data_IF_526755406046
#
_entry.id   IF_526755406046
#
_cell.length_a   1.000
_cell.length_b   1.000
_cell.length_c   1.000
_cell.angle_alpha   90.00
_cell.angle_beta   90.00
_cell.angle_gamma   90.00
#
_symmetry.space_group_name_H-M   'P 1'
#
loop_
_entity.id
_entity.type
_entity.pdbx_description
1 polymer ?
#
# COMPACT_ATOMS: atom_id res chain seq x y z
N UNK A 1 28.15 -6.81 -20.06
CA UNK A 1 27.70 -5.85 -19.57
C UNK A 1 27.22 -4.76 -21.26
N UNK A 2 25.92 -5.04 -21.35
CA UNK A 2 24.97 -5.14 -22.36
C UNK A 2 24.84 -3.37 -21.90
N UNK A 3 25.07 -2.27 -22.91
CA UNK A 3 23.97 -1.21 -22.73
C UNK A 3 22.82 -0.90 -23.02
N UNK A 4 22.06 -1.29 -22.00
CA UNK A 4 20.54 -0.93 -22.36
C UNK A 4 20.23 0.32 -23.15
N UNK A 5 19.95 0.37 -24.92
CA UNK A 5 19.20 1.30 -25.45
C UNK A 5 18.49 2.43 -24.70
N UNK A 6 18.93 3.46 -24.32
CA UNK A 6 18.21 4.29 -23.59
C UNK A 6 16.93 5.03 -24.64
N UNK A 7 16.25 4.45 -25.63
CA UNK A 7 14.70 4.50 -25.72
C UNK A 7 13.89 3.69 -25.46
N UNK A 8 14.48 2.11 -25.13
CA UNK A 8 13.62 0.81 -25.25
C UNK A 8 12.66 1.15 -23.88
N UNK A 9 11.52 1.88 -23.90
CA UNK A 9 10.55 1.82 -23.05
C UNK A 9 10.19 0.76 -21.56
N UNK A 10 10.06 1.10 -20.62
CA UNK A 10 10.48 -0.44 -19.84
C UNK A 10 9.27 -1.16 -20.16
N UNK A 11 9.47 -2.54 -20.13
CA UNK A 11 8.35 -3.43 -20.25
C UNK A 11 7.55 -3.65 -19.02
N UNK A 12 5.83 -2.84 -19.34
CA UNK A 12 5.11 -2.71 -18.72
C UNK A 12 4.06 -4.15 -18.76
N UNK A 13 3.52 -4.95 -17.93
CA UNK A 13 2.67 -5.94 -18.10
C UNK A 13 1.48 -6.00 -19.69
N UNK A 14 1.14 -4.63 -20.05
CA UNK A 14 1.04 -4.56 -21.35
C UNK A 14 0.92 -3.26 -21.60
N UNK A 15 0.92 -3.47 -23.03
CA UNK A 15 1.64 -2.33 -23.64
C UNK A 15 0.50 -0.74 -23.73
N UNK A 16 -0.52 -1.17 -23.88
CA UNK A 16 -1.92 0.15 -23.46
C UNK A 16 -1.56 1.12 -22.13
N UNK A 17 -0.35 0.30 -21.18
CA UNK A 17 -0.32 0.89 -19.91
C UNK A 17 0.91 2.21 -20.46
N UNK A 18 1.24 2.06 -21.14
CA UNK A 18 1.82 2.88 -21.21
C UNK A 18 1.31 4.45 -22.09
N UNK A 19 -0.19 4.47 -22.35
CA UNK A 19 -1.17 5.18 -22.83
C UNK A 19 -1.49 6.39 -21.47
N UNK A 20 -1.32 5.76 -20.19
CA UNK A 20 -2.01 6.38 -18.75
C UNK A 20 -1.29 6.57 -18.33
N UNK A 21 -0.88 8.29 -17.73
CA UNK A 21 0.24 9.19 -16.73
C UNK A 21 0.55 7.90 -15.66
N UNK A 22 1.99 7.89 -15.47
CA UNK A 22 2.51 7.30 -14.62
C UNK A 22 2.06 7.23 -12.92
N UNK A 23 1.63 8.59 -12.77
CA UNK A 23 1.16 9.21 -11.99
C UNK A 23 -0.17 8.49 -11.58
N UNK A 24 -1.11 8.25 -12.62
CA UNK A 24 -2.78 7.63 -12.20
C UNK A 24 -2.39 6.24 -12.72
N UNK A 25 -1.16 5.53 -12.98
CA UNK A 25 -1.31 3.96 -13.05
C UNK A 25 -0.73 3.74 -11.27
N UNK A 26 0.37 4.85 -10.57
CA UNK A 26 0.79 4.35 -9.52
C UNK A 26 -0.27 4.82 -8.61
N UNK A 27 -1.19 5.62 -8.31
CA UNK A 27 -2.12 5.93 -8.35
C UNK A 27 -3.35 4.50 -7.98
N UNK A 28 -3.82 3.95 -9.14
CA UNK A 28 -4.81 2.44 -9.22
C UNK A 28 -3.63 1.77 -8.62
N UNK A 29 -2.31 1.26 -9.38
CA UNK A 29 -1.78 0.44 -8.14
C UNK A 29 -1.93 0.18 -6.80
N UNK A 30 -1.59 1.06 -6.42
CA UNK A 30 -1.62 1.58 -5.25
C UNK A 30 -3.06 1.30 -4.26
N UNK A 31 -4.14 1.63 -4.78
CA UNK A 31 -5.50 1.34 -4.57
C UNK A 31 -5.47 0.09 -4.53
N UNK A 32 -5.21 -0.66 -5.92
CA UNK A 32 -5.17 -2.36 -5.76
C UNK A 32 -4.97 -2.72 -5.17
N UNK A 33 -3.15 -2.74 -4.43
CA UNK A 33 -2.64 -3.15 -3.50
C UNK A 33 -3.23 -2.94 -1.76
N UNK A 34 -3.98 -2.01 -1.96
CA UNK A 34 -4.81 -2.54 -0.65
C UNK A 34 -5.48 -2.48 -0.47
N UNK A 35 -6.36 -2.53 -1.14
CA UNK A 35 -7.69 -3.79 -1.49
C UNK A 35 -7.45 -5.14 -1.52
N UNK A 36 -6.60 -5.82 -2.23
CA UNK A 36 -6.00 -7.34 -2.01
C UNK A 36 -5.19 -7.39 -0.34
N UNK A 37 -4.37 -5.96 0.06
CA UNK A 37 -3.93 -6.70 1.39
C UNK A 37 -5.06 -6.56 2.21
N UNK A 38 -6.57 -5.48 2.12
CA UNK A 38 -7.30 -5.15 3.11
C UNK A 38 -8.45 -7.11 3.06
N UNK A 39 -8.68 -7.27 1.86
CA UNK A 39 -9.38 -8.24 1.30
C UNK A 39 -8.22 -9.76 2.54
N UNK A 40 -7.08 -10.02 2.03
CA UNK A 40 -6.53 -10.92 2.69
C UNK A 40 -6.03 -10.84 4.35
N UNK A 41 -6.10 -9.51 4.80
CA UNK A 41 -5.69 -8.94 6.25
C UNK A 41 -7.04 -9.45 6.87
N UNK A 42 -8.32 -9.59 6.30
CA UNK A 42 -9.58 -9.76 7.24
C UNK A 42 -9.99 -11.23 7.27
N UNK A 43 -9.74 -11.48 5.42
CA UNK A 43 -9.69 -13.25 6.17
C UNK A 43 -8.89 -14.01 6.90
N UNK A 44 -7.84 -13.47 6.74
CA UNK A 44 -6.62 -13.98 8.19
C UNK A 44 -6.87 -13.60 9.37
N UNK A 45 -7.57 -12.70 10.12
CA UNK A 45 -8.20 -12.30 10.73
C UNK A 45 -9.05 -13.29 11.11
N UNK A 46 -10.24 -13.11 10.57
CA UNK A 46 -11.18 -13.93 10.76
C UNK A 46 -10.77 -16.07 10.73
N UNK A 47 -9.78 -15.82 10.11
CA UNK A 47 -9.15 -17.67 10.19
C UNK A 47 -8.58 -18.10 11.65
N UNK A 48 -7.75 -17.00 11.98
CA UNK A 48 -6.85 -16.90 12.95
C UNK A 48 -7.06 -15.89 14.35
N UNK A 49 -8.39 -15.54 14.45
CA UNK A 49 -8.15 -14.35 15.60
C UNK A 49 -8.15 -15.10 16.73
N UNK A 50 -8.60 -16.40 17.11
CA UNK A 50 -8.12 -17.06 18.40
C UNK A 50 -7.43 -17.58 18.86
N UNK A 51 -6.15 -17.36 17.58
CA UNK A 51 -4.03 -18.08 18.20
C UNK A 51 -3.49 -16.86 18.13
N UNK A 52 -4.20 -15.23 17.08
CA UNK A 52 -3.17 -14.44 17.41
C UNK A 52 -3.69 -13.08 17.45
N UNK A 53 -3.38 -12.82 17.56
CA UNK A 53 -3.82 -10.66 18.26
C UNK A 53 -3.77 -9.97 16.43
N UNK A 54 -4.66 -9.27 16.12
CA UNK A 54 -4.62 -8.60 14.71
C UNK A 54 -3.70 -8.31 14.07
N UNK A 55 -3.22 -7.47 15.49
CA UNK A 55 -1.40 -6.85 15.02
C UNK A 55 -0.43 -7.62 14.45
N UNK A 56 -0.44 -8.98 15.47
CA UNK A 56 0.52 -9.85 14.84
C UNK A 56 0.01 -10.59 13.20
N UNK A 57 -1.04 -10.63 12.87
CA UNK A 57 -1.44 -11.38 11.56
C UNK A 57 -1.18 -10.25 10.77
N UNK A 58 -1.57 -8.60 11.40
CA UNK A 58 -1.84 -7.92 10.28
C UNK A 58 0.12 -7.65 9.88
N UNK A 59 1.22 -8.30 10.92
CA UNK A 59 2.49 -7.62 10.49
C UNK A 59 3.12 -8.92 9.34
N UNK A 60 2.45 -10.37 9.86
CA UNK A 60 2.85 -11.47 8.80
C UNK A 60 2.54 -11.26 7.70
N UNK A 61 1.22 -10.80 7.06
CA UNK A 61 0.54 -10.57 6.24
C UNK A 61 1.20 -9.38 5.63
N UNK A 62 1.48 -8.34 6.01
CA UNK A 62 2.54 -7.35 5.63
C UNK A 62 3.31 -7.78 4.51
N UNK A 63 4.34 -8.14 5.40
CA UNK A 63 5.93 -9.17 5.35
C UNK A 63 5.92 -9.71 4.11
N UNK A 64 4.28 -10.22 3.95
CA UNK A 64 4.14 -11.51 2.48
C UNK A 64 3.53 -10.33 1.76
N UNK A 65 3.41 -9.50 1.77
CA UNK A 65 2.77 -8.15 0.80
C UNK A 65 3.50 -7.01 0.11
N UNK A 66 4.70 -7.48 0.75
CA UNK A 66 5.93 -6.13 0.52
C UNK A 66 6.40 -6.24 -0.67
N UNK A 67 7.08 -7.93 -1.09
CA UNK A 67 7.55 -8.32 -2.46
C UNK A 67 6.57 -8.34 -3.14
N UNK A 68 4.72 -8.78 -2.72
CA UNK A 68 3.45 -9.21 -4.29
C UNK A 68 3.43 -7.62 -4.36
N UNK A 69 3.39 -6.40 -3.35
CA UNK A 69 2.87 -5.20 -4.03
C UNK A 69 3.76 -4.64 -4.56
N UNK A 70 5.18 -5.14 -4.40
CA UNK A 70 6.49 -4.19 -5.11
C UNK A 70 6.61 -5.17 -6.86
N UNK A 71 5.97 -6.41 -6.47
CA UNK A 71 6.04 -7.13 -7.64
C UNK A 71 5.00 -5.97 -8.78
N UNK A 72 3.57 -6.25 -8.25
CA UNK A 72 3.08 -5.90 -9.28
C UNK A 72 2.85 -3.95 -9.41
N UNK A 73 3.79 -3.32 -9.05
CA UNK A 73 4.28 -2.02 -9.21
C UNK A 73 5.00 -2.03 -9.76
N UNK A 74 5.60 -2.86 -9.91
CA UNK A 74 6.73 -2.81 -11.28
C UNK A 74 6.19 -3.43 -12.15
N UNK A 75 5.40 -4.32 -12.30
CA UNK A 75 4.63 -4.77 -13.62
C UNK A 75 3.75 -3.75 -14.12
N UNK A 76 2.81 -2.84 -13.43
CA UNK A 76 2.51 -2.18 -13.89
C UNK A 76 2.48 -0.34 -13.77
N UNK A 77 3.96 -0.03 -13.26
CA UNK A 77 3.67 1.85 -13.42
C UNK A 77 5.32 1.42 -14.10
N UNK A 78 6.61 0.84 -13.08
CA UNK A 78 7.78 0.93 -13.78
C UNK A 78 9.07 0.26 -14.70
N UNK A 79 7.77 -1.05 -14.74
CA UNK A 79 8.42 -1.69 -15.48
C UNK A 79 8.99 -3.19 -14.66
N UNK A 80 9.80 -3.91 -15.11
CA UNK A 80 10.21 -4.93 -14.46
C UNK A 80 11.61 -4.83 -14.26
N UNK A 81 12.45 -4.48 -12.71
CA UNK A 81 13.22 -4.31 -12.55
C UNK A 81 14.63 -5.16 -12.61
N UNK A 82 15.86 -5.10 -13.33
CA UNK A 82 16.72 -5.84 -13.67
C UNK A 82 18.23 -4.81 -13.05
N UNK A 83 18.88 -5.84 -12.04
CA UNK A 83 18.15 -6.92 -10.97
C UNK A 83 17.12 -6.60 -10.10
N UNK A 84 16.28 -7.75 -9.93
CA UNK A 84 14.87 -7.51 -8.66
C UNK A 84 15.11 -6.97 -7.48
N UNK A 85 15.99 -7.93 -7.21
CA UNK A 85 16.05 -8.09 -5.58
C UNK A 85 17.06 -6.55 -4.82
N UNK A 86 17.66 -6.80 -5.74
CA UNK A 86 18.50 -5.00 -4.61
C UNK A 86 17.32 -4.05 -5.01
N UNK A 87 16.67 -3.88 -6.31
CA UNK A 87 15.75 -3.06 -6.07
C UNK A 87 14.34 -3.32 -5.38
N UNK A 88 13.78 -4.38 -4.97
CA UNK A 88 13.14 -4.32 -3.59
C UNK A 88 13.77 -4.23 -2.52
N UNK A 89 14.84 -4.27 -2.36
CA UNK A 89 15.67 -4.19 -0.99
C UNK A 89 15.59 -2.40 -0.81
N UNK A 90 16.11 -1.77 -2.13
CA UNK A 90 15.76 0.10 -1.91
C UNK A 90 14.89 0.14 -1.61
N UNK A 91 13.13 -0.63 -1.81
CA UNK A 91 12.08 -0.09 -1.51
C UNK A 91 11.58 0.07 0.07
N UNK A 92 12.28 -1.53 0.19
CA UNK A 92 12.16 -1.91 1.79
C UNK A 92 12.17 -1.13 2.94
N UNK A 93 12.49 -0.07 3.18
CA UNK A 93 12.67 1.10 4.39
C UNK A 93 10.69 1.50 4.35
N UNK A 94 10.48 1.61 2.98
CA UNK A 94 9.14 2.59 2.93
C UNK A 94 8.32 1.41 3.25
N UNK A 95 8.44 -0.17 3.02
CA UNK A 95 7.50 -1.62 3.26
C UNK A 95 7.62 -1.44 4.66
N UNK A 96 8.46 -1.20 5.39
CA UNK A 96 8.98 -1.80 6.89
C UNK A 96 7.97 -0.68 7.62
N UNK A 97 8.37 0.70 7.66
CA UNK A 97 8.24 1.47 8.38
C UNK A 97 6.35 1.86 8.11
N UNK A 98 5.52 1.24 6.87
CA UNK A 98 4.31 1.23 6.89
C UNK A 98 3.79 0.09 7.65
N UNK A 99 4.61 -0.87 7.72
CA UNK A 99 4.18 -2.12 8.36
C UNK A 99 4.46 -1.97 10.00
N UNK A 100 5.38 -1.22 10.72
CA UNK A 100 5.49 -0.86 11.96
C UNK A 100 4.58 0.04 12.16
N UNK A 101 4.14 1.47 11.56
CA UNK A 101 2.76 1.80 11.55
C UNK A 101 1.42 1.44 11.47
N UNK A 102 1.39 0.56 10.58
CA UNK A 102 0.46 -0.29 10.31
C UNK A 102 -0.09 -1.04 12.02
N UNK A 103 0.67 -1.75 11.94
CA UNK A 103 0.87 -3.10 13.14
C UNK A 103 0.70 -1.88 14.49
N UNK A 104 1.48 -0.64 15.14
CA UNK A 104 0.98 0.33 16.11
C UNK A 104 -0.43 0.46 15.46
N UNK A 105 -0.79 0.79 14.70
CA UNK A 105 -2.25 1.69 14.67
C UNK A 105 -2.81 0.45 14.66
N UNK A 106 -3.18 -0.25 14.49
CA UNK A 106 -4.14 -1.66 14.56
C UNK A 106 -4.06 -2.09 16.06
N UNK A 107 -2.90 -2.00 16.67
CA UNK A 107 -2.66 -2.31 18.30
C UNK A 107 -3.55 -0.90 18.93
N UNK A 108 -3.60 -0.07 18.57
CA UNK A 108 -3.96 1.13 19.21
C UNK A 108 -5.21 1.35 18.78
N UNK A 109 -6.01 0.85 17.90
CA UNK A 109 -7.37 0.78 17.51
C UNK A 109 -8.29 -0.19 17.86
N UNK A 110 -7.53 -1.34 18.16
CA UNK A 110 -8.07 -2.69 18.93
C UNK A 110 -8.24 -2.54 20.60
N UNK A 111 -7.32 -1.63 21.06
CA UNK A 111 -7.41 -1.78 22.66
C UNK A 111 -8.19 -0.21 22.86
N UNK A 112 -8.92 0.50 21.87
CA UNK A 112 -9.78 1.23 22.28
C UNK A 112 -10.91 0.86 21.78
N UNK A 113 -11.48 -0.39 21.24
CA UNK A 113 -12.62 -0.84 20.39
C UNK A 113 -12.85 0.30 19.30
N UNK A 114 -12.32 0.97 18.59
CA UNK A 114 -12.70 1.60 17.63
C UNK A 114 -13.89 1.04 16.61
N UNK A 115 -13.36 -0.28 16.33
CA UNK A 115 -14.62 -0.69 15.15
C UNK A 115 -15.96 -0.54 15.87
N UNK A 116 -16.23 -0.63 17.18
CA UNK A 116 -17.96 -0.80 18.10
C UNK A 116 -18.17 0.55 18.49
N UNK A 117 -17.01 1.41 18.64
CA UNK A 117 -17.59 3.06 19.01
C UNK A 117 -17.80 2.98 17.38
N UNK A 118 -17.03 3.59 16.36
CA UNK A 118 -17.42 3.74 15.53
C UNK A 118 -18.80 3.72 14.54
N UNK A 119 -18.92 1.98 15.22
CA UNK A 119 -20.28 1.33 14.23
C UNK A 119 -21.40 1.82 15.19
N UNK A 120 -21.31 2.26 16.51
CA UNK A 120 -22.17 2.89 17.35
C UNK A 120 -22.54 4.41 16.71
N UNK A 121 -21.35 5.17 16.69
CA UNK A 121 -21.15 6.49 15.79
C UNK A 121 -22.47 6.27 14.38
N UNK A 122 -22.21 5.41 13.82
CA UNK A 122 -22.42 5.77 12.38
C UNK A 122 -24.07 5.20 12.51
N UNK A 123 -24.72 4.25 13.50
CA UNK A 123 -25.74 3.98 13.65
C UNK A 123 -26.40 4.85 14.59
N UNK A 124 -25.78 5.98 15.58
CA UNK A 124 -27.03 6.52 16.24
C UNK A 124 -26.99 8.02 15.35
N UNK A 125 -25.95 8.26 14.72
CA UNK A 125 -26.40 9.28 13.47
C UNK A 125 -26.55 9.56 12.35
N UNK A 126 -26.87 7.75 11.42
CA UNK A 126 -26.95 8.14 10.09
C UNK A 126 -27.80 6.86 10.16
N UNK A 127 -28.70 5.80 11.42
CA UNK A 127 -29.54 4.83 11.10
C UNK A 127 -30.87 5.53 9.94
N UNK A 128 -31.20 6.86 10.11
CA UNK A 128 -32.15 7.39 8.96
C UNK A 128 -31.97 7.13 7.50
N UNK A 129 -30.37 7.31 7.06
CA UNK A 129 -30.09 7.19 6.03
C UNK A 129 -29.54 5.93 5.40
N UNK A 130 -28.92 5.19 6.09
CA UNK A 130 -27.88 4.10 5.96
C UNK A 130 -28.79 2.93 5.38
N UNK A 131 -30.00 2.94 6.41
CA UNK A 131 -30.87 1.42 6.52
C UNK A 131 -30.36 0.74 7.35
N UNK A 132 -31.09 -0.94 7.79
CA UNK A 132 -30.41 -1.17 8.55
C UNK A 132 -28.83 -1.37 8.00
N UNK A 133 -27.54 -1.17 8.71
CA UNK A 133 -26.46 -1.44 8.38
C UNK A 133 -25.99 -3.37 8.63
N UNK A 134 -25.42 -3.43 7.54
CA UNK A 134 -24.94 -5.16 7.08
C UNK A 134 -24.23 -5.22 8.82
N UNK A 135 -25.25 -5.85 9.61
CA UNK A 135 -24.53 -6.18 10.99
C UNK A 135 -25.57 -6.46 11.93
N UNK A 136 -26.60 -6.23 11.80
CA UNK A 136 -27.94 -5.88 12.38
C UNK A 136 -28.23 -6.93 12.59
N UNK A 137 -28.51 -8.10 11.89
CA UNK A 137 -28.92 -9.86 11.83
C UNK A 137 -28.19 -10.71 13.28
N UNK A 138 -28.10 -10.15 14.26
CA UNK A 138 -27.78 -11.15 15.16
C UNK A 138 -26.53 -12.27 15.44
N UNK A 139 -25.85 -12.54 13.96
CA UNK A 139 -24.55 -13.04 14.28
C UNK A 139 -23.62 -12.09 14.35
N UNK A 140 -22.74 -12.72 15.57
CA UNK A 140 -21.19 -12.14 15.69
C UNK A 140 -20.39 -12.20 14.56
N UNK A 141 -20.68 -11.53 13.53
CA UNK A 141 -19.54 -11.04 12.78
C UNK A 141 -18.20 -10.04 13.39
N UNK A 142 -17.85 -10.06 14.15
CA UNK A 142 -16.88 -9.36 14.79
C UNK A 142 -15.64 -8.52 13.71
N UNK A 143 -15.96 -8.42 12.71
CA UNK A 143 -14.95 -8.29 11.00
C UNK A 143 -14.63 -6.49 12.40
N UNK A 144 -13.58 -6.96 12.23
CA UNK A 144 -12.70 -5.62 12.32
C UNK A 144 -12.23 -4.91 11.22
N UNK A 145 -13.48 -4.65 10.08
CA UNK A 145 -13.74 -4.04 8.67
C UNK A 145 -13.39 -2.17 9.15
N UNK A 146 -13.88 -1.60 10.07
CA UNK A 146 -14.19 0.01 9.95
C UNK A 146 -11.84 0.14 10.61
N UNK A 147 -11.76 -0.45 11.40
CA UNK A 147 -10.28 -0.91 12.03
C UNK A 147 -9.77 -0.79 10.87
N UNK A 148 -9.54 -1.68 10.21
CA UNK A 148 -8.54 -2.60 8.92
C UNK A 148 -8.97 -1.16 7.87
N UNK A 149 -10.00 -0.58 7.68
CA UNK A 149 -9.81 0.20 6.75
C UNK A 149 -9.29 1.59 6.86
N UNK A 150 -9.03 2.59 8.60
CA UNK A 150 -8.49 3.19 9.08
C UNK A 150 -6.96 2.81 8.86
N UNK A 151 -6.55 2.08 9.31
CA UNK A 151 -5.13 1.42 9.15
C UNK A 151 -5.00 1.58 8.16
N UNK A 152 -5.32 1.50 6.95
CA UNK A 152 -4.95 1.05 5.31
C UNK A 152 -4.90 2.74 4.64
N UNK A 153 -5.69 3.54 5.03
CA UNK A 153 -5.92 4.51 5.02
C UNK A 153 -5.15 5.56 5.31
N UNK A 154 -4.24 5.23 6.52
CA UNK A 154 -2.98 5.97 7.16
C UNK A 154 -1.42 5.02 6.84
N UNK A 155 -1.37 3.88 6.39
CA UNK A 155 -0.61 3.27 5.82
C UNK A 155 -0.16 3.54 4.28
N UNK A 156 -1.38 3.52 3.49
CA UNK A 156 -1.44 4.15 2.27
C UNK A 156 -1.25 5.47 2.09
N UNK A 157 -1.34 6.70 2.93
CA UNK A 157 -0.99 8.11 2.55
C UNK A 157 0.23 7.76 3.50
N UNK A 158 0.87 7.19 4.08
CA UNK A 158 2.15 6.77 4.53
C UNK A 158 3.42 6.65 3.20
N UNK A 159 3.06 5.67 3.04
CA UNK A 159 3.59 5.06 1.75
C UNK A 159 3.59 5.59 0.37
N UNK A 160 2.24 6.70 0.05
CA UNK A 160 2.36 7.58 -0.69
C UNK A 160 3.51 8.26 -0.28
N UNK A 161 3.50 9.63 0.71
CA UNK A 161 4.53 10.06 0.94
C UNK A 161 6.04 10.37 0.73
N UNK A 162 6.40 8.54 1.16
CA UNK A 162 7.78 8.92 1.06
C UNK A 162 7.97 8.08 -0.15
N UNK A 163 6.92 7.39 -1.17
CA UNK A 163 7.66 6.59 -2.23
C UNK A 163 7.44 8.41 -3.05
N UNK A 164 6.86 9.42 -2.76
CA UNK A 164 7.18 10.59 -3.61
C UNK A 164 8.46 11.44 -3.07
N UNK A 165 8.99 11.71 -1.73
CA UNK A 165 9.78 12.14 -1.59
C UNK A 165 11.44 11.14 -1.96
N UNK A 166 10.78 9.61 -1.68
CA UNK A 166 12.42 8.77 -2.48
C UNK A 166 12.45 8.81 -3.94
N UNK A 167 11.51 8.62 -4.15
CA UNK A 167 11.31 8.93 -5.82
C UNK A 167 11.38 10.18 -6.61
N UNK A 168 10.76 10.91 -5.91
CA UNK A 168 10.97 12.15 -6.58
C UNK A 168 12.34 12.82 -7.05
N UNK A 169 13.07 13.02 -8.34
CA UNK A 169 14.34 13.43 -8.55
C UNK A 169 14.59 14.68 -8.15
N UNK A 170 15.13 14.94 -7.59
CA UNK A 170 16.35 15.63 -7.20
C UNK A 170 16.60 16.48 -8.84
N UNK A 171 16.27 17.51 -8.88
CA UNK A 171 16.23 17.72 -10.57
C UNK A 171 18.33 17.64 -10.70
N UNK A 172 18.59 16.63 -11.66
CA UNK A 172 20.39 16.43 -11.39
C UNK A 172 21.32 17.81 -11.43
N UNK A 173 21.72 17.84 -10.82
CA UNK A 173 23.01 19.48 -10.55
C UNK A 173 23.90 18.91 -11.73
N UNK A 174 23.91 18.32 -12.48
CA UNK A 174 25.18 17.84 -12.96
C UNK A 174 25.38 17.57 -14.76
N UNK A 175 24.36 18.38 -15.02
CA UNK A 175 24.47 19.40 -16.81
C UNK A 175 25.26 20.68 -16.89
N UNK A 176 25.75 20.84 -15.62
CA UNK A 176 26.67 22.35 -15.79
C UNK A 176 28.11 22.48 -15.78
N UNK A 177 29.12 20.86 -15.88
CA UNK A 177 30.08 21.02 -15.94
C UNK A 177 31.07 20.66 -17.02
N UNK A 178 30.66 20.31 -18.05
CA UNK A 178 31.72 19.90 -19.15
C UNK A 178 31.38 20.83 -20.88
N UNK A 179 31.34 21.71 -19.99
CA UNK A 179 31.27 23.12 -21.79
C UNK A 179 32.20 24.36 -21.70
N UNK A 180 32.93 24.39 -20.68
CA UNK A 180 33.76 25.50 -21.20
C UNK A 180 35.36 25.12 -21.20
N UNK A 181 36.27 24.44 -21.43
CA UNK A 181 37.41 24.91 -21.76
C UNK A 181 37.92 23.96 -22.93
N UNK A 182 37.52 24.57 -24.25
CA UNK A 182 38.37 24.66 -25.93
C UNK A 182 38.19 26.37 -26.18
N UNK A 183 38.79 26.92 -25.88
CA UNK A 183 39.66 27.99 -26.42
C UNK A 183 40.89 28.57 -26.00
#
# INVERSE_FOLDING_TARGET
MSALNPDEKPTLLHRRLHDIPQTVRFGITGLLNNVLFLTFFNEAVHQMEHLYAASTIYSIIYCIFIPIGHAITSLTVFGWPKPYLPSLLSNAPIGITAMCIGTFCTAYLDKISFHQKFESFLHNNFASIMGPLPGNDGDDEEGEFYSSLAVSIITGIWSFVLSMLVNSSTPSKNNKRKGSKEL
#
